data_IF_475765924380
#
_entry.id   IF_475765924380
#
_cell.length_a   1.000
_cell.length_b   1.000
_cell.length_c   1.000
_cell.angle_alpha   90.00
_cell.angle_beta   90.00
_cell.angle_gamma   90.00
#
_symmetry.space_group_name_H-M   'P 1'
#
loop_
_entity.id
_entity.type
_entity.pdbx_description
1 polymer ?
#
# COMPACT_ATOMS: atom_id res chain seq x y z
N UNK A 1 23.95 22.50 -9.61
CA UNK A 1 22.68 21.11 -10.25
C UNK A 1 21.10 21.99 -9.71
N UNK A 2 20.48 22.33 -10.70
CA UNK A 2 19.19 23.06 -10.72
C UNK A 2 18.12 22.42 -9.87
N UNK A 3 18.26 22.64 -8.95
CA UNK A 3 17.08 22.06 -7.69
C UNK A 3 15.65 22.96 -8.03
N UNK A 4 15.34 23.30 -9.44
CA UNK A 4 14.41 23.85 -9.80
C UNK A 4 12.67 22.16 -9.44
N UNK A 5 12.44 22.13 -8.42
CA UNK A 5 10.97 21.49 -8.36
C UNK A 5 10.21 21.60 -9.74
N UNK A 6 10.61 20.66 -10.58
CA UNK A 6 10.19 20.18 -11.74
C UNK A 6 8.59 20.40 -11.65
N UNK A 7 7.25 21.22 -12.50
CA UNK A 7 6.13 21.47 -11.86
C UNK A 7 5.68 19.68 -12.66
N UNK A 8 5.08 19.26 -11.48
CA UNK A 8 4.17 17.98 -11.17
C UNK A 8 3.32 17.53 -12.34
N UNK A 9 3.50 17.32 -13.35
CA UNK A 9 3.09 16.52 -14.35
C UNK A 9 2.03 15.37 -14.25
N UNK A 10 0.73 15.91 -14.14
CA UNK A 10 0.17 14.54 -13.60
C UNK A 10 -0.73 13.43 -15.14
N UNK A 11 -0.15 13.75 -15.75
CA UNK A 11 -0.40 12.75 -17.06
C UNK A 11 0.70 12.10 -17.12
N UNK A 12 2.03 12.57 -17.25
CA UNK A 12 3.39 11.41 -16.37
C UNK A 12 2.98 10.34 -15.40
N UNK A 13 2.10 10.89 -14.83
CA UNK A 13 2.40 10.39 -13.08
C UNK A 13 1.05 8.99 -13.68
N UNK A 14 -0.01 9.41 -14.29
CA UNK A 14 -1.37 8.43 -14.77
C UNK A 14 -0.19 7.73 -15.41
N UNK A 15 0.54 7.52 -16.39
CA UNK A 15 1.14 6.86 -17.59
C UNK A 15 2.19 5.87 -16.70
N UNK A 16 2.70 6.56 -15.58
CA UNK A 16 3.92 5.37 -14.75
C UNK A 16 2.95 4.55 -14.08
N UNK A 17 2.08 5.08 -13.34
CA UNK A 17 0.64 4.05 -12.74
C UNK A 17 0.08 3.25 -13.71
N UNK A 18 0.26 3.80 -14.59
CA UNK A 18 -0.49 2.49 -15.53
C UNK A 18 0.10 1.65 -16.19
N UNK A 19 1.68 2.06 -16.57
CA UNK A 19 2.70 0.68 -16.20
C UNK A 19 2.96 -0.52 -15.39
N UNK A 20 3.00 0.05 -14.26
CA UNK A 20 3.12 -0.25 -13.23
C UNK A 20 2.31 -1.02 -13.49
N UNK A 21 0.57 -0.84 -13.15
CA UNK A 21 -0.57 -1.71 -12.87
C UNK A 21 -0.28 -2.85 -14.59
N UNK A 22 0.50 -2.68 -15.14
CA UNK A 22 0.45 -3.41 -16.52
C UNK A 22 -0.96 -3.55 -17.46
N UNK A 23 -1.21 -2.18 -17.42
CA UNK A 23 -2.65 -1.68 -18.52
C UNK A 23 -1.96 -0.98 -19.56
N UNK A 24 -2.87 -1.69 -20.44
CA UNK A 24 -2.40 -0.84 -22.13
C UNK A 24 -3.27 0.29 -22.17
N UNK A 25 -2.93 1.23 -22.86
CA UNK A 25 -3.46 2.59 -23.07
C UNK A 25 -5.01 2.52 -23.96
N UNK A 26 -5.01 1.70 -24.71
CA UNK A 26 -6.57 0.85 -24.85
C UNK A 26 -7.33 0.04 -24.15
N UNK A 27 -6.94 -0.59 -23.23
CA UNK A 27 -7.84 -0.89 -21.86
C UNK A 27 -8.11 0.21 -20.82
N UNK A 28 -7.07 1.27 -20.76
CA UNK A 28 -7.65 2.33 -19.86
C UNK A 28 -8.55 3.01 -20.81
N UNK A 29 -8.67 3.17 -21.26
CA UNK A 29 -9.85 4.06 -22.60
C UNK A 29 -10.93 3.61 -22.60
N UNK A 30 -11.13 1.75 -22.77
CA UNK A 30 -12.28 1.64 -22.76
C UNK A 30 -12.62 1.39 -21.34
N UNK A 31 -11.94 1.42 -20.23
CA UNK A 31 -12.41 1.60 -18.96
C UNK A 31 -13.33 2.52 -18.71
N UNK A 32 -12.83 3.48 -18.98
CA UNK A 32 -13.23 5.04 -18.72
C UNK A 32 -13.95 5.80 -19.67
N UNK A 33 -14.82 4.39 -20.76
CA UNK A 33 -15.34 4.97 -21.94
C UNK A 33 -14.87 6.11 -22.98
N UNK A 34 -13.55 6.46 -23.00
CA UNK A 34 -12.78 7.04 -23.90
C UNK A 34 -12.34 6.49 -25.78
N UNK A 35 -11.81 7.25 -25.93
CA UNK A 35 -10.68 6.91 -26.86
C UNK A 35 -9.07 6.85 -26.43
N UNK A 36 -8.32 5.67 -27.37
CA UNK A 36 -6.96 5.54 -27.26
C UNK A 36 -6.18 7.03 -27.51
N UNK A 37 -6.76 7.66 -28.41
CA UNK A 37 -5.97 8.90 -28.76
C UNK A 37 -6.34 9.79 -27.44
N UNK A 38 -7.84 9.53 -26.72
CA UNK A 38 -7.94 10.86 -25.90
C UNK A 38 -7.30 10.40 -24.75
N UNK A 39 -6.89 9.26 -24.40
CA UNK A 39 -5.85 8.52 -23.29
C UNK A 39 -4.39 9.03 -23.24
N UNK A 40 -4.03 8.89 -24.97
CA UNK A 40 -2.89 9.29 -24.84
C UNK A 40 -2.67 10.93 -24.70
N UNK A 41 -3.35 11.42 -24.97
CA UNK A 41 -3.49 12.98 -24.74
C UNK A 41 -3.71 13.58 -23.36
N UNK A 42 -4.86 13.37 -22.54
CA UNK A 42 -4.54 13.14 -21.30
C UNK A 42 -3.21 12.62 -20.11
N UNK A 43 -2.24 11.90 -20.94
CA UNK A 43 -0.88 11.44 -20.51
C UNK A 43 -0.23 12.60 -20.69
N UNK A 44 -0.10 13.35 -21.64
CA UNK A 44 0.79 14.22 -22.32
C UNK A 44 0.79 15.39 -21.88
N UNK A 45 -0.78 15.44 -21.09
CA UNK A 45 -1.08 16.83 -20.17
C UNK A 45 -0.35 17.01 -18.81
N UNK A 46 -0.07 17.99 -18.89
CA UNK A 46 0.59 18.64 -17.41
C UNK A 46 -0.66 18.76 -16.18
N UNK A 47 -1.99 19.12 -16.39
CA UNK A 47 -3.27 19.41 -15.90
C UNK A 47 -3.94 18.74 -16.27
N UNK A 48 -5.13 17.58 -15.33
CA UNK A 48 -5.96 16.94 -15.91
C UNK A 48 -7.17 17.34 -15.20
N UNK A 49 -8.26 17.73 -15.79
CA UNK A 49 -9.37 17.65 -14.63
C UNK A 49 -10.01 16.83 -13.54
N UNK A 50 -10.32 17.14 -12.37
CA UNK A 50 -10.60 16.42 -11.38
C UNK A 50 -11.57 15.13 -10.84
N UNK A 51 -12.64 15.38 -12.50
CA UNK A 51 -13.35 14.49 -12.29
C UNK A 51 -12.97 13.11 -13.57
N UNK A 52 -12.24 13.92 -14.57
CA UNK A 52 -11.16 12.73 -15.51
C UNK A 52 -10.13 12.11 -14.70
N UNK A 53 -9.50 12.69 -13.55
CA UNK A 53 -8.52 12.16 -12.76
C UNK A 53 -8.76 11.23 -11.33
N UNK A 54 -10.38 11.53 -11.31
CA UNK A 54 -10.94 10.45 -10.46
C UNK A 54 -11.21 9.43 -11.30
N UNK A 55 -12.20 9.02 -12.68
CA UNK A 55 -12.47 8.09 -12.95
C UNK A 55 -11.37 7.21 -13.61
N UNK A 56 -10.34 7.73 -13.69
CA UNK A 56 -8.81 7.17 -14.39
C UNK A 56 -8.36 6.68 -12.86
N UNK A 57 -8.30 7.05 -11.55
CA UNK A 57 -7.95 6.72 -10.19
C UNK A 57 -8.35 5.33 -9.61
N UNK A 58 -10.06 5.73 -10.19
CA UNK A 58 -10.80 4.69 -10.12
C UNK A 58 -10.51 2.65 -10.43
N UNK A 59 -10.39 3.38 -12.02
CA UNK A 59 -10.11 2.37 -13.20
C UNK A 59 -8.69 1.87 -12.50
N UNK A 60 -7.74 2.65 -12.47
CA UNK A 60 -6.43 1.99 -12.00
C UNK A 60 -6.37 1.73 -10.28
N UNK A 61 -7.49 1.73 -9.60
CA UNK A 61 -7.46 1.02 -7.91
C UNK A 61 -6.39 1.87 -7.30
N UNK A 62 -6.09 3.06 -7.56
CA UNK A 62 -5.32 4.50 -6.89
C UNK A 62 -6.49 5.52 -6.19
N UNK A 63 -5.64 6.17 -5.32
CA UNK A 63 -7.13 7.14 -5.24
C UNK A 63 -6.23 8.66 -6.40
N UNK A 64 -6.84 9.86 -6.66
CA UNK A 64 -6.71 10.92 -6.96
C UNK A 64 -5.33 11.56 -6.53
N UNK A 65 -5.35 11.33 -5.00
CA UNK A 65 -4.29 12.40 -4.40
C UNK A 65 -2.55 11.61 -4.58
N UNK A 66 -3.46 10.09 -4.73
CA UNK A 66 -1.71 9.81 -5.06
C UNK A 66 -1.55 9.69 -6.51
N UNK A 67 -1.89 9.78 -7.61
CA UNK A 67 -1.54 10.50 -8.98
C UNK A 67 -1.01 11.50 -8.18
N UNK A 68 -1.37 12.59 -7.99
CA UNK A 68 -0.92 14.20 -8.17
C UNK A 68 0.29 13.58 -6.92
N UNK A 69 0.39 12.94 -5.80
CA UNK A 69 1.31 12.82 -5.17
C UNK A 69 2.50 11.63 -5.07
N UNK A 70 2.31 11.27 -6.15
CA UNK A 70 3.29 9.85 -7.17
C UNK A 70 4.78 10.53 -7.44
N UNK A 71 5.60 10.11 -7.31
CA UNK A 71 7.20 10.24 -7.11
C UNK A 71 7.77 8.67 -7.64
N UNK A 72 9.05 8.90 -8.26
CA UNK A 72 9.54 7.75 -8.83
C UNK A 72 10.21 7.16 -7.57
N UNK A 73 10.50 8.23 -6.96
CA UNK A 73 11.64 7.92 -5.26
C UNK A 73 10.76 7.57 -4.56
N UNK A 74 9.18 8.14 -4.20
CA UNK A 74 8.17 7.16 -3.14
C UNK A 74 7.83 5.79 -3.72
N UNK A 75 7.87 5.47 -4.74
CA UNK A 75 7.78 4.11 -5.15
C UNK A 75 8.59 3.28 -4.95
N UNK A 76 9.71 3.47 -5.24
CA UNK A 76 11.47 2.69 -4.81
C UNK A 76 11.24 2.87 -3.10
N UNK A 77 11.00 3.85 -2.56
CA UNK A 77 10.88 3.91 -1.17
C UNK A 77 10.29 2.55 -0.99
N UNK A 78 8.89 2.96 -1.04
CA UNK A 78 7.90 1.76 -0.67
C UNK A 78 7.81 0.15 -0.91
N UNK A 79 8.88 0.09 -2.74
CA UNK A 79 9.57 -1.38 -2.53
C UNK A 79 10.46 -1.77 -1.59
N UNK A 80 11.24 -0.53 -0.88
CA UNK A 80 12.38 -0.69 -0.60
C UNK A 80 11.76 -1.19 1.06
N UNK A 81 10.92 -0.44 1.38
CA UNK A 81 9.92 -0.80 2.97
C UNK A 81 9.35 -2.05 3.05
N UNK A 82 8.87 -2.29 1.97
CA UNK A 82 7.94 -3.69 2.01
C UNK A 82 9.05 -4.93 1.87
N UNK A 83 10.63 -4.87 1.08
CA UNK A 83 11.38 -5.77 1.37
C UNK A 83 12.63 -5.50 2.62
N UNK A 84 12.48 -4.69 3.42
CA UNK A 84 13.37 -4.54 4.24
C UNK A 84 12.71 -4.33 5.21
N UNK A 85 12.66 -5.10 6.32
CA UNK A 85 12.25 -5.08 7.57
C UNK A 85 11.79 -4.24 8.57
N UNK A 86 11.02 -3.26 7.77
CA UNK A 86 10.43 -1.94 8.42
C UNK A 86 9.10 -2.03 8.75
N UNK A 87 8.25 -3.23 9.19
CA UNK A 87 7.30 -2.96 9.47
C UNK A 87 6.79 -2.49 11.11
N UNK A 88 8.01 -1.60 11.02
CA UNK A 88 7.92 -1.00 12.68
C UNK A 88 7.65 0.42 12.87
N UNK A 89 8.10 1.44 11.89
CA UNK A 89 7.72 2.45 12.16
C UNK A 89 7.32 3.61 10.99
N UNK A 90 6.69 3.55 9.86
CA UNK A 90 6.43 4.42 8.76
C UNK A 90 5.05 4.57 8.73
N UNK A 91 4.92 5.59 9.84
CA UNK A 91 3.52 6.41 9.20
C UNK A 91 3.71 7.21 7.90
N UNK A 92 3.71 6.67 7.16
CA UNK A 92 3.42 7.67 5.72
C UNK A 92 3.54 6.71 4.75
N UNK A 93 2.13 6.83 3.80
CA UNK A 93 2.11 7.46 2.84
C UNK A 93 0.86 6.29 2.43
N UNK A 94 -0.27 7.09 2.53
CA UNK A 94 -1.54 6.17 1.63
C UNK A 94 -2.01 5.28 1.35
N UNK A 95 -2.89 5.44 2.92
CA UNK A 95 -3.96 4.54 2.79
C UNK A 95 -4.57 4.02 4.29
N UNK A 96 -5.46 5.11 4.47
CA UNK A 96 -6.22 5.05 5.83
C UNK A 96 -7.58 3.32 5.55
N UNK A 97 -6.43 2.38 5.44
CA UNK A 97 -7.14 1.23 6.06
C UNK A 97 -6.43 0.37 6.85
N UNK A 98 -7.33 0.10 8.03
CA UNK A 98 -6.75 -0.28 9.03
C UNK A 98 -5.30 0.00 10.13
N UNK A 99 -5.87 1.04 10.43
CA UNK A 99 -5.07 1.41 12.34
C UNK A 99 -5.89 -0.14 12.76
N UNK A 100 -4.68 -1.02 12.60
CA UNK A 100 -4.48 -1.99 13.58
C UNK A 100 -4.10 -0.99 15.52
N UNK A 101 -5.55 -1.42 15.89
CA UNK A 101 -5.38 -0.10 17.54
C UNK A 101 -4.56 -1.20 18.79
N UNK A 102 -3.94 -2.15 17.87
CA UNK A 102 -2.97 -3.64 18.79
C UNK A 102 -1.84 -3.38 17.81
N UNK A 103 -0.44 -3.31 18.37
CA UNK A 103 0.53 -3.77 18.25
C UNK A 103 0.38 -5.69 17.89
N UNK A 104 0.56 -5.94 16.62
CA UNK A 104 0.27 -6.92 16.45
C UNK A 104 2.23 -8.24 17.32
N UNK A 105 2.98 -7.48 17.78
CA UNK A 105 3.96 -8.09 18.36
C UNK A 105 3.40 -8.25 19.93
N UNK A 106 2.73 -7.36 20.26
CA UNK A 106 2.42 -7.43 21.84
C UNK A 106 1.37 -8.59 22.14
N UNK A 107 0.14 -9.00 20.72
CA UNK A 107 -0.83 -9.98 20.27
C UNK A 107 0.51 -11.43 20.39
N UNK A 108 1.22 -11.51 19.91
CA UNK A 108 2.39 -12.36 19.70
C UNK A 108 2.89 -13.03 20.97
N UNK A 109 2.89 -11.79 21.72
CA UNK A 109 3.90 -11.66 23.39
C UNK A 109 2.85 -12.39 24.20
N UNK A 110 1.73 -11.95 24.52
CA UNK A 110 0.41 -12.46 25.12
C UNK A 110 -0.44 -13.90 24.72
N UNK A 111 0.17 -14.10 23.59
CA UNK A 111 -0.11 -15.95 22.81
C UNK A 111 0.98 -16.60 23.78
N UNK A 112 2.47 -16.20 23.37
CA UNK A 112 3.32 -17.33 24.19
C UNK A 112 3.57 -17.18 25.77
N UNK A 113 2.97 -15.98 26.44
CA UNK A 113 2.95 -16.36 27.97
C UNK A 113 1.62 -16.84 27.99
N UNK A 114 0.33 -17.23 27.12
CA UNK A 114 -0.63 -18.32 27.56
C UNK A 114 -0.30 -19.66 27.55
N UNK A 115 0.81 -19.74 26.27
CA UNK A 115 1.30 -21.35 25.91
C UNK A 115 2.12 -21.65 27.16
N UNK A 116 2.60 -20.63 27.35
CA UNK A 116 3.84 -20.86 28.62
C UNK A 116 3.32 -21.31 29.93
N UNK A 117 1.99 -20.58 30.30
CA UNK A 117 1.01 -20.96 31.37
C UNK A 117 0.53 -22.63 31.06
N UNK A 118 0.20 -22.67 30.13
CA UNK A 118 -0.72 -23.82 29.62
C UNK A 118 0.27 -25.22 30.09
N UNK A 119 1.43 -24.66 29.50
CA UNK A 119 2.37 -26.02 29.82
C UNK A 119 2.62 -26.28 31.02
N UNK A 120 3.01 -25.50 32.03
CA UNK A 120 2.77 -25.41 33.45
C UNK A 120 1.87 -25.42 34.01
N UNK A 121 0.46 -25.10 33.99
CA UNK A 121 -0.23 -25.96 34.14
C UNK A 121 -0.51 -27.50 34.42
N UNK A 122 -0.91 -27.63 33.11
CA UNK A 122 -0.32 -29.21 32.49
C UNK A 122 0.77 -29.89 33.30
N UNK A 123 1.71 -29.54 33.26
CA UNK A 123 2.56 -29.88 34.27
C UNK A 123 2.63 -30.29 35.80
N UNK A 124 2.00 -29.53 36.25
CA UNK A 124 1.13 -29.43 37.59
C UNK A 124 0.39 -30.37 38.02
N UNK A 125 -0.32 -30.30 36.87
CA UNK A 125 -1.66 -31.38 36.93
C UNK A 125 -0.88 -32.72 36.92
N UNK A 126 0.17 -33.52 35.87
CA UNK A 126 0.47 -34.16 35.90
C UNK A 126 1.03 -34.68 37.31
N UNK A 127 2.16 -33.72 37.86
CA UNK A 127 2.89 -34.12 38.98
C UNK A 127 1.76 -34.54 40.10
N UNK A 128 0.50 -33.64 40.13
CA UNK A 128 -0.68 -34.25 41.09
C UNK A 128 -0.74 -35.36 41.40
N UNK A 129 -1.21 -36.38 39.77
CA UNK A 129 -1.35 -37.32 39.15
C UNK A 129 -0.09 -37.97 39.76
N UNK A 130 0.94 -38.26 39.46
CA UNK A 130 2.60 -39.03 40.15
C UNK A 130 2.31 -38.76 41.77
N UNK A 131 1.99 -37.97 42.34
CA UNK A 131 1.99 -38.25 44.08
C UNK A 131 1.07 -38.90 44.62
N UNK A 132 -0.19 -39.15 43.98
CA UNK A 132 -1.80 -39.46 44.24
C UNK A 132 -1.25 -41.24 44.38
N UNK A 133 0.03 -41.59 43.94
CA UNK A 133 0.18 -43.03 43.70
C UNK A 133 1.16 -43.00 45.13
#
# INVERSE_FOLDING_TARGET
MSTATKPKHIGRNISRIRELRGMKQEALAFAIGLSQQSVSNIEGSENVDDEKLNAIAEVLGVSAEAIKNYSDEGVINYFNTFNAEAFTNSHGAFGSYDQFTFNPIDKVVELYERLVQAEKDKVEYLEKLFKVK
#
